data_IF_072359619573
#
_entry.id   IF_072359619573
#
_cell.length_a   1.000
_cell.length_b   1.000
_cell.length_c   1.000
_cell.angle_alpha   90.00
_cell.angle_beta   90.00
_cell.angle_gamma   90.00
#
_symmetry.space_group_name_H-M   'P 1'
#
loop_
_entity.id
_entity.type
_entity.pdbx_description
1 polymer ?
#
# COMPACT_ATOMS: atom_id res chain seq x y z
N UNK A 1 15.75 -16.45 22.41
CA UNK A 1 17.16 -17.44 22.40
C UNK A 1 16.81 -18.07 21.33
N UNK A 2 17.56 -18.36 20.34
CA UNK A 2 17.85 -19.36 19.64
C UNK A 2 18.88 -20.39 19.46
N UNK A 3 18.92 -21.81 19.60
CA UNK A 3 20.37 -22.60 19.58
C UNK A 3 20.36 -22.98 18.24
N UNK A 4 21.14 -22.79 17.90
CA UNK A 4 22.04 -23.59 16.48
C UNK A 4 22.20 -24.97 16.49
N UNK A 5 21.54 -25.90 15.85
CA UNK A 5 21.73 -26.94 15.56
C UNK A 5 22.28 -27.23 14.27
N UNK A 6 23.04 -28.23 13.33
CA UNK A 6 23.06 -28.15 11.78
C UNK A 6 22.07 -28.14 11.60
N UNK A 7 21.18 -28.69 11.63
CA UNK A 7 19.97 -29.51 10.82
C UNK A 7 18.49 -28.74 11.33
N UNK A 8 18.78 -27.82 12.11
CA UNK A 8 17.43 -27.26 12.49
C UNK A 8 17.35 -25.85 13.21
N UNK A 9 16.63 -25.08 13.03
CA UNK A 9 16.60 -23.44 14.24
C UNK A 9 15.26 -23.66 14.85
N UNK A 10 15.49 -23.62 16.04
CA UNK A 10 14.77 -23.92 17.21
C UNK A 10 14.24 -22.53 17.73
N UNK A 11 12.99 -22.65 17.82
CA UNK A 11 12.35 -20.99 18.38
C UNK A 11 11.44 -21.52 19.14
N UNK A 12 11.77 -20.46 20.24
CA UNK A 12 10.83 -20.56 21.71
C UNK A 12 10.16 -18.92 21.53
N UNK A 13 8.84 -19.34 21.52
CA UNK A 13 7.87 -18.56 21.80
C UNK A 13 7.60 -17.65 23.38
N UNK A 14 7.23 -16.65 23.30
CA UNK A 14 6.73 -15.93 24.34
C UNK A 14 5.70 -17.04 25.46
N UNK A 15 4.79 -17.58 25.26
CA UNK A 15 3.69 -18.40 26.17
C UNK A 15 4.92 -20.22 26.38
N UNK A 16 6.31 -19.85 26.08
CA UNK A 16 7.18 -20.94 26.10
C UNK A 16 7.08 -22.25 25.57
N UNK A 17 5.81 -22.22 24.27
CA UNK A 17 6.11 -23.52 23.11
C UNK A 17 7.09 -22.90 22.11
N UNK A 18 7.49 -24.29 21.82
CA UNK A 18 8.52 -24.38 20.71
C UNK A 18 8.23 -24.82 19.18
N UNK A 19 9.01 -24.65 18.32
CA UNK A 19 8.74 -25.33 17.24
C UNK A 19 10.54 -25.38 16.80
N UNK A 20 10.40 -26.52 15.61
CA UNK A 20 12.15 -26.46 15.39
C UNK A 20 11.74 -26.86 13.36
N UNK A 21 12.12 -25.68 12.69
CA UNK A 21 12.32 -25.72 11.50
C UNK A 21 13.71 -25.97 11.14
N UNK A 22 13.72 -26.38 9.53
CA UNK A 22 15.02 -26.66 8.77
C UNK A 22 15.74 -25.54 8.08
N UNK A 23 16.89 -25.25 8.29
CA UNK A 23 17.76 -24.04 8.08
C UNK A 23 16.93 -23.77 6.45
N UNK A 24 16.61 -24.48 5.29
CA UNK A 24 16.09 -24.77 4.33
C UNK A 24 14.39 -24.21 4.22
N UNK A 25 13.97 -24.62 5.16
CA UNK A 25 12.13 -24.06 5.33
C UNK A 25 11.87 -22.49 5.96
N UNK A 26 13.20 -21.84 6.37
CA UNK A 26 13.12 -20.52 7.02
C UNK A 26 13.80 -19.47 5.76
N UNK A 27 12.96 -19.03 5.11
CA UNK A 27 13.14 -18.24 4.02
C UNK A 27 13.36 -16.96 4.62
N UNK A 28 12.99 -16.63 5.52
CA UNK A 28 12.82 -15.47 5.98
C UNK A 28 12.09 -15.54 7.98
N UNK A 29 13.24 -15.14 9.10
CA UNK A 29 12.81 -14.03 9.89
C UNK A 29 12.24 -12.59 9.83
N UNK A 30 11.81 -12.60 9.24
CA UNK A 30 12.00 -10.72 9.76
C UNK A 30 11.13 -10.44 10.48
N UNK A 31 11.59 -9.32 11.65
CA UNK A 31 10.46 -9.09 12.37
C UNK A 31 9.45 -9.13 12.74
N UNK A 32 8.75 -9.43 11.85
CA UNK A 32 7.28 -9.62 11.04
C UNK A 32 6.18 -10.46 11.60
N UNK A 33 6.67 -11.41 12.57
CA UNK A 33 5.39 -12.09 13.58
C UNK A 33 4.69 -11.10 14.73
N UNK A 34 4.99 -9.60 14.43
CA UNK A 34 4.31 -9.05 15.09
C UNK A 34 3.00 -8.26 14.56
N UNK A 35 1.95 -8.26 15.49
CA UNK A 35 0.67 -7.87 15.23
C UNK A 35 0.42 -6.85 14.23
N UNK A 36 -0.30 -6.97 13.21
CA UNK A 36 -1.05 -5.82 12.35
C UNK A 36 -1.05 -4.68 13.32
N UNK A 37 -0.34 -4.00 13.38
CA UNK A 37 -0.64 -2.40 13.29
C UNK A 37 -1.87 -1.87 12.53
N UNK A 38 -3.12 -1.43 13.61
CA UNK A 38 -4.14 -0.95 13.12
C UNK A 38 -4.29 0.11 13.03
N UNK A 39 -4.60 1.13 12.02
CA UNK A 39 -5.70 1.98 11.95
C UNK A 39 -6.58 2.43 11.31
N UNK A 40 -7.75 2.57 12.37
CA UNK A 40 -9.49 2.47 11.71
C UNK A 40 -9.54 0.92 11.18
N UNK A 41 -9.15 0.18 11.69
CA UNK A 41 -8.79 -1.34 11.55
C UNK A 41 -8.43 -1.72 10.00
N UNK A 42 -7.61 -0.88 9.63
CA UNK A 42 -6.94 -1.52 8.21
C UNK A 42 -5.39 -1.55 8.63
N UNK A 43 -4.43 -2.64 8.50
CA UNK A 43 -3.26 -2.51 8.38
C UNK A 43 -2.32 -1.97 8.18
N UNK A 44 -1.84 -1.07 8.54
CA UNK A 44 -0.38 -0.34 7.88
C UNK A 44 1.40 -1.28 8.73
N UNK A 45 1.84 -0.43 7.60
CA UNK A 45 3.31 -0.63 7.68
C UNK A 45 3.96 0.61 8.27
N UNK A 46 5.12 0.67 8.92
CA UNK A 46 5.99 1.72 9.52
C UNK A 46 7.05 1.00 8.48
N UNK A 47 7.34 2.19 7.38
CA UNK A 47 8.96 2.29 6.27
C UNK A 47 9.80 2.54 7.34
N UNK A 48 9.48 3.25 8.48
CA UNK A 48 10.51 4.24 8.90
C UNK A 48 10.96 5.79 8.30
N UNK A 49 10.01 6.14 7.06
CA UNK A 49 10.35 7.02 6.71
C UNK A 49 10.63 8.53 7.57
N UNK A 50 11.11 9.43 6.65
CA UNK A 50 11.61 10.60 7.34
C UNK A 50 10.19 11.17 7.74
N UNK A 51 9.15 11.69 6.90
CA UNK A 51 7.71 12.13 7.00
C UNK A 51 7.24 11.46 8.21
N UNK A 52 7.98 10.58 9.14
CA UNK A 52 6.90 9.70 9.70
C UNK A 52 5.56 8.63 9.15
N UNK A 53 5.45 8.97 7.70
CA UNK A 53 3.77 8.23 7.12
C UNK A 53 3.82 6.81 6.86
N UNK A 54 3.18 6.25 7.37
CA UNK A 54 2.68 5.10 7.29
C UNK A 54 1.48 4.31 6.34
N UNK A 55 2.49 3.42 5.88
CA UNK A 55 1.54 2.79 4.51
C UNK A 55 0.69 1.60 4.98
N UNK A 56 -0.55 1.28 3.73
CA UNK A 56 -1.13 0.48 3.56
C UNK A 56 -0.45 -0.78 3.65
N UNK A 57 -0.58 -1.58 4.08
CA UNK A 57 -0.45 -3.36 4.44
C UNK A 57 -0.97 -4.04 3.03
N UNK A 58 -1.89 -3.56 2.55
CA UNK A 58 -2.55 -4.18 1.26
C UNK A 58 -2.83 -2.83 0.66
N UNK A 59 -3.59 -2.97 -1.10
CA UNK A 59 -4.57 -2.14 -1.67
C UNK A 59 -5.72 -2.06 -1.29
N UNK A 60 -6.36 -1.07 -1.30
CA UNK A 60 -8.12 -0.74 -1.40
C UNK A 60 -8.79 -1.90 -2.10
N UNK A 61 -9.73 -2.60 -1.19
CA UNK A 61 -10.29 -3.93 -1.43
C UNK A 61 -9.53 -4.81 -1.79
N UNK A 62 -8.30 -5.18 -1.41
CA UNK A 62 -7.51 -6.08 -0.88
C UNK A 62 -7.61 -6.26 0.05
N UNK A 63 -7.00 -8.42 0.25
CA UNK A 63 -7.30 -8.73 1.82
C UNK A 63 -5.66 -9.59 1.88
N UNK A 64 -5.19 -9.26 0.86
CA UNK A 64 -4.33 -9.82 0.78
C UNK A 64 -2.86 -8.92 -0.15
N UNK A 65 -1.21 -8.61 0.11
CA UNK A 65 -0.43 -7.90 -0.02
C UNK A 65 0.06 -8.03 -1.73
N UNK A 66 -0.87 -9.73 -2.49
CA UNK A 66 -0.25 -9.88 -3.59
C UNK A 66 -1.58 -9.59 -4.64
N UNK A 67 -2.87 -9.15 -3.89
CA UNK A 67 -3.65 -8.54 -4.41
C UNK A 67 -4.07 -7.13 -4.95
N UNK A 68 -4.00 -7.06 -6.38
CA UNK A 68 -4.21 -5.83 -7.01
C UNK A 68 -5.13 -5.24 -6.30
N UNK A 69 -6.68 -5.15 -5.67
CA UNK A 69 -7.42 -4.71 -4.96
C UNK A 69 -7.91 -4.08 -6.42
N UNK A 70 -9.05 -2.96 -5.78
CA UNK A 70 -9.45 -2.05 -6.46
C UNK A 70 -9.12 -1.11 -7.75
N UNK A 71 -9.60 -1.24 -8.79
CA UNK A 71 -9.58 -0.17 -10.15
C UNK A 71 -10.55 1.02 -9.94
N UNK A 72 -10.00 1.87 -10.50
CA UNK A 72 -10.66 3.52 -10.24
C UNK A 72 -10.14 4.47 -10.69
N UNK A 73 -10.62 5.19 -11.42
CA UNK A 73 -10.12 6.66 -11.84
C UNK A 73 -9.72 7.56 -10.63
N UNK A 74 -8.82 8.72 -11.04
CA UNK A 74 -8.45 9.84 -9.62
C UNK A 74 -9.65 10.23 -9.17
N UNK A 75 -9.63 10.53 -8.14
CA UNK A 75 -10.99 11.20 -7.12
C UNK A 75 -12.22 10.67 -7.34
N UNK A 76 -12.15 9.37 -7.88
CA UNK A 76 -13.12 8.10 -7.98
C UNK A 76 -12.81 7.23 -6.96
N UNK A 77 -14.15 6.73 -5.92
CA UNK A 77 -14.38 6.37 -4.74
C UNK A 77 -15.03 4.65 -4.80
N UNK A 78 -15.36 4.30 -6.32
CA UNK A 78 -15.37 2.55 -6.26
C UNK A 78 -15.22 2.03 -7.35
N UNK A 79 -14.74 0.62 -7.17
CA UNK A 79 -14.51 -0.08 -7.81
C UNK A 79 -14.92 0.09 -9.19
N UNK A 80 -14.45 0.34 -10.37
CA UNK A 80 -14.77 0.52 -12.04
C UNK A 80 -14.25 -0.84 -12.75
N UNK A 81 -14.30 -1.31 -13.84
CA UNK A 81 -14.07 -2.43 -14.80
C UNK A 81 -14.15 -1.11 -15.93
N UNK A 82 -14.52 -0.09 -16.51
CA UNK A 82 -14.75 0.49 -17.66
C UNK A 82 -13.36 1.67 -17.33
N UNK A 83 -12.98 2.16 -18.06
CA UNK A 83 -12.04 3.21 -18.08
C UNK A 83 -12.16 4.49 -19.36
N UNK A 84 -13.61 4.38 -19.91
CA UNK A 84 -13.93 5.21 -20.88
C UNK A 84 -13.48 6.80 -20.18
N UNK A 85 -13.28 7.87 -21.02
CA UNK A 85 -13.17 9.39 -21.19
C UNK A 85 -14.42 9.57 -20.37
N UNK A 86 -15.41 9.20 -21.27
CA UNK A 86 -17.36 9.89 -21.07
C UNK A 86 -17.51 9.03 -19.71
N UNK A 87 -17.02 7.92 -18.98
CA UNK A 87 -17.55 7.32 -17.83
C UNK A 87 -16.72 7.77 -16.23
N UNK A 88 -15.85 9.10 -16.93
CA UNK A 88 -15.01 9.74 -15.61
C UNK A 88 -15.98 10.86 -14.79
N UNK A 89 -15.84 10.67 -13.76
CA UNK A 89 -16.73 11.40 -12.63
C UNK A 89 -16.68 12.76 -13.09
N UNK A 90 -15.71 13.01 -13.03
CA UNK A 90 -15.29 14.75 -13.25
C UNK A 90 -15.06 15.19 -14.42
N UNK A 91 -15.84 14.83 -15.69
CA UNK A 91 -16.31 15.53 -16.93
C UNK A 91 -17.50 15.73 -17.03
N UNK A 92 -17.79 17.30 -17.99
CA UNK A 92 -18.93 17.19 -18.26
C UNK A 92 -19.58 16.36 -19.33
N UNK A 93 -20.98 16.93 -19.53
CA UNK A 93 -21.65 16.42 -20.92
C UNK A 93 -20.04 16.43 -22.50
N UNK A 94 -19.80 17.90 -22.26
CA UNK A 94 -18.71 18.48 -23.30
C UNK A 94 -17.68 17.43 -23.22
N UNK A 95 -17.10 16.72 -22.57
CA UNK A 95 -15.68 15.89 -21.92
C UNK A 95 -14.65 16.93 -21.44
N UNK A 96 -15.45 18.25 -20.90
CA UNK A 96 -14.26 19.24 -20.35
C UNK A 96 -14.38 18.82 -18.68
N UNK A 97 -13.20 18.86 -17.94
CA UNK A 97 -12.97 18.76 -17.17
C UNK A 97 -13.92 19.30 -16.25
N UNK A 98 -14.19 19.18 -14.72
CA UNK A 98 -14.90 20.15 -13.61
C UNK A 98 -14.33 19.92 -12.47
N UNK A 99 -13.08 18.92 -12.69
CA UNK A 99 -12.39 19.03 -11.14
C UNK A 99 -10.71 18.66 -11.39
N UNK A 100 -10.20 18.93 -10.47
CA UNK A 100 -8.74 18.32 -10.67
C UNK A 100 -8.41 18.68 -11.69
N UNK A 101 -8.15 20.48 -12.00
CA UNK A 101 -7.93 20.92 -13.37
C UNK A 101 -6.73 21.59 -12.94
N UNK A 102 -5.82 21.53 -13.94
CA UNK A 102 -4.61 22.75 -13.86
C UNK A 102 -4.70 23.46 -15.44
N UNK A 103 -5.15 22.99 -16.26
CA UNK A 103 -5.60 23.30 -17.60
C UNK A 103 -6.89 24.10 -18.27
N UNK A 104 -6.70 25.74 -18.45
CA UNK A 104 -8.46 26.05 -18.82
C UNK A 104 -8.28 25.42 -20.54
N UNK A 105 -7.43 24.42 -21.15
CA UNK A 105 -7.99 23.94 -22.36
C UNK A 105 -8.53 22.50 -21.92
N UNK A 106 -8.91 22.28 -21.19
CA UNK A 106 -9.57 20.79 -20.50
C UNK A 106 -10.47 21.08 -19.58
N UNK A 107 -10.68 21.94 -19.54
CA UNK A 107 -11.92 22.66 -18.41
C UNK A 107 -11.71 23.59 -17.49
N UNK A 108 -12.79 23.73 -16.80
CA UNK A 108 -12.72 24.16 -15.54
C UNK A 108 -11.62 24.51 -14.25
N UNK A 109 -10.57 25.21 -13.95
CA UNK A 109 -9.47 25.17 -13.71
C UNK A 109 -9.64 25.38 -12.00
N UNK A 110 -9.51 24.50 -11.36
CA UNK A 110 -9.13 24.88 -9.87
C UNK A 110 -7.96 24.71 -9.02
N UNK A 111 -6.80 24.32 -9.85
CA UNK A 111 -5.67 24.04 -9.43
C UNK A 111 -5.43 22.97 -8.02
N UNK A 112 -6.66 21.63 -8.25
CA UNK A 112 -6.16 21.24 -6.99
C UNK A 112 -5.31 19.73 -7.34
N UNK A 113 -4.57 19.64 -6.85
CA UNK A 113 -3.50 17.88 -6.82
C UNK A 113 -3.53 17.56 -5.96
N UNK A 114 -4.66 17.93 -4.65
CA UNK A 114 -4.86 16.54 -3.77
C UNK A 114 -5.88 16.48 -3.43
N UNK A 115 -6.36 15.10 -3.72
CA UNK A 115 -8.24 14.86 -3.44
C UNK A 115 -8.87 15.51 -2.31
N UNK A 116 -9.55 15.84 -2.22
CA UNK A 116 -10.90 16.23 -1.47
C UNK A 116 -11.24 15.23 -0.69
N UNK A 117 -11.71 14.99 0.65
CA UNK A 117 -12.31 14.12 1.35
C UNK A 117 -13.12 12.81 0.86
N UNK A 118 -14.00 13.59 0.16
CA UNK A 118 -15.18 13.07 -0.21
C UNK A 118 -14.58 12.52 -1.62
N UNK A 119 -13.67 12.63 -2.14
CA UNK A 119 -12.98 11.83 -3.63
C UNK A 119 -12.13 11.02 -3.34
N UNK A 120 -11.42 11.47 -2.06
CA UNK A 120 -10.03 10.32 -1.44
C UNK A 120 -10.86 8.93 -1.47
N UNK A 121 -10.37 7.72 -2.12
CA UNK A 121 -10.74 6.54 -1.86
C UNK A 121 -10.49 5.62 -0.51
N UNK A 122 -9.05 6.23 0.21
CA UNK A 122 -8.77 5.81 0.80
C UNK A 122 -9.49 6.40 2.38
N UNK A 123 -10.07 7.58 2.12
CA UNK A 123 -10.13 8.40 3.05
C UNK A 123 -11.91 7.74 3.43
N UNK A 124 -12.95 7.84 1.80
CA UNK A 124 -13.90 7.20 2.31
C UNK A 124 -14.25 5.97 2.40
N UNK A 125 -13.65 5.02 2.61
CA UNK A 125 -13.36 3.43 2.07
C UNK A 125 -12.86 3.07 4.01
N UNK A 126 -11.61 3.54 4.53
CA UNK A 126 -11.17 3.14 5.58
C UNK A 126 -11.53 4.20 6.71
N UNK A 127 -12.00 5.35 6.29
CA UNK A 127 -12.22 6.11 7.47
C UNK A 127 -10.84 7.20 8.05
N UNK A 128 -10.94 7.40 9.15
CA UNK A 128 -10.00 8.30 10.23
C UNK A 128 -8.96 8.76 9.66
N UNK A 129 -7.96 8.70 9.50
CA UNK A 129 -6.58 9.51 8.61
C UNK A 129 -6.08 8.60 7.77
N UNK A 130 -6.79 7.79 6.89
CA UNK A 130 -6.31 6.82 6.35
C UNK A 130 -7.06 7.86 4.52
N UNK A 131 -5.76 8.03 3.27
CA UNK A 131 -6.09 9.36 2.44
C UNK A 131 -4.85 8.53 1.50
N UNK A 132 -5.35 8.72 -0.06
CA UNK A 132 -4.18 8.58 -0.78
C UNK A 132 -2.99 9.58 -0.52
N UNK A 133 -1.69 8.69 -0.87
CA UNK A 133 -0.45 9.72 -0.90
C UNK A 133 -0.57 10.85 -2.51
N UNK A 134 0.48 11.60 -1.76
CA UNK A 134 0.61 12.92 -2.42
C UNK A 134 1.50 12.74 -3.40
N UNK A 135 2.49 13.52 -4.53
CA UNK A 135 3.26 13.76 -5.28
C UNK A 135 4.59 13.04 -4.58
N UNK A 136 4.68 14.31 -3.49
CA UNK A 136 5.97 14.51 -2.21
C UNK A 136 5.79 13.46 -1.75
N UNK A 137 4.99 12.16 -0.70
CA UNK A 137 4.99 11.26 -0.46
C UNK A 137 5.63 9.75 -0.85
N UNK A 138 5.01 10.00 -2.23
CA UNK A 138 5.09 9.20 -3.28
C UNK A 138 6.81 8.77 -3.69
N UNK A 139 7.15 10.18 -4.06
CA UNK A 139 8.87 10.42 -4.32
C UNK A 139 9.71 10.18 -2.60
N UNK A 140 9.51 10.53 -1.66
CA UNK A 140 9.43 9.94 -0.30
C UNK A 140 10.02 8.67 -0.68
N UNK A 141 8.93 8.05 -0.75
CA UNK A 141 8.97 6.36 -0.69
C UNK A 141 9.98 5.89 -1.88
N UNK A 142 10.21 6.71 -3.24
CA UNK A 142 11.20 6.20 -4.60
C UNK A 142 12.30 6.70 -3.54
N UNK A 143 12.65 7.42 -2.84
CA UNK A 143 14.01 7.79 -2.27
C UNK A 143 14.75 6.90 -1.13
N UNK A 144 13.69 6.74 -0.60
CA UNK A 144 14.33 5.76 0.83
C UNK A 144 14.25 4.47 0.78
N UNK A 145 13.07 3.95 0.10
CA UNK A 145 13.17 2.47 -0.07
C UNK A 145 13.77 1.84 -1.32
N UNK A 146 13.89 0.34 -1.40
CA UNK A 146 14.84 -0.05 -2.31
C UNK A 146 13.10 -1.03 -3.00
N UNK A 147 13.23 -0.84 -4.21
CA UNK A 147 12.18 -1.57 -5.44
C UNK A 147 13.07 -2.38 -5.69
N UNK A 148 12.09 -3.95 -5.45
CA UNK A 148 12.89 -5.25 -5.74
C UNK A 148 11.54 -5.98 -6.26
N UNK A 149 11.87 -6.49 -7.65
CA UNK A 149 10.87 -7.53 -8.46
C UNK A 149 10.61 -8.71 -7.78
N UNK A 150 9.61 -9.50 -7.12
CA UNK A 150 9.53 -10.68 -6.82
C UNK A 150 8.26 -10.99 -7.17
N UNK A 151 8.14 -12.62 -6.66
CA UNK A 151 7.28 -13.30 -6.48
C UNK A 151 6.51 -13.52 -5.39
N UNK A 152 5.00 -13.19 -4.99
CA UNK A 152 4.63 -13.77 -3.42
C UNK A 152 3.06 -14.23 -4.00
N UNK A 153 3.29 -15.54 -3.65
CA UNK A 153 2.15 -16.46 -3.87
C UNK A 153 2.15 -16.86 -4.96
N UNK A 154 2.60 -16.93 -6.02
CA UNK A 154 2.95 -17.03 -7.04
C UNK A 154 2.38 -15.64 -7.68
N UNK A 155 2.05 -14.64 -7.89
CA UNK A 155 1.79 -13.44 -8.18
C UNK A 155 3.00 -12.55 -8.26
N UNK A 156 3.66 -12.03 -9.26
CA UNK A 156 4.34 -10.81 -9.35
C UNK A 156 4.27 -9.40 -8.64
N UNK A 157 5.42 -9.13 -8.09
CA UNK A 157 4.71 -8.39 -7.29
C UNK A 157 6.11 -7.52 -6.98
N UNK A 158 6.15 -5.94 -6.87
CA UNK A 158 7.24 -5.24 -6.36
C UNK A 158 7.13 -4.99 -5.18
N UNK A 159 7.99 -5.82 -4.30
CA UNK A 159 8.50 -5.71 -2.83
C UNK A 159 9.31 -4.09 -2.85
N UNK A 160 8.46 -3.00 -1.77
CA UNK A 160 9.66 -1.99 -1.42
C UNK A 160 9.65 -1.78 0.33
N UNK A 161 10.90 -1.96 0.04
CA UNK A 161 11.82 -2.06 0.96
C UNK A 161 12.68 -1.27 2.18
N UNK A 162 12.28 -0.43 3.14
CA UNK A 162 13.31 -0.03 3.50
C UNK A 162 14.04 0.02 4.15
N UNK A 163 15.24 1.10 4.84
CA UNK A 163 16.31 0.60 5.71
C UNK A 163 15.90 -0.04 7.23
N UNK A 164 14.76 0.20 7.36
CA UNK A 164 14.57 -0.62 8.72
C UNK A 164 14.27 -1.98 8.50
N UNK A 165 14.24 -2.57 6.89
CA UNK A 165 13.72 -3.82 6.62
C UNK A 165 12.50 -3.94 6.92
N UNK A 166 11.61 -3.11 6.90
CA UNK A 166 10.05 -3.47 6.70
C UNK A 166 9.71 -3.44 5.38
N UNK A 167 8.64 -3.55 4.62
CA UNK A 167 8.84 -3.93 3.23
C UNK A 167 6.66 -3.41 3.42
N UNK A 168 6.22 -3.11 2.01
CA UNK A 168 5.13 -2.99 1.33
C UNK A 168 4.90 -3.69 0.01
N UNK A 169 3.94 -4.04 -0.70
CA UNK A 169 3.89 -5.13 -1.69
C UNK A 169 3.10 -4.13 -2.81
N UNK A 170 3.58 -4.15 -3.71
CA UNK A 170 2.39 -3.78 -4.83
C UNK A 170 2.66 -4.31 -6.18
N UNK A 171 1.71 -5.26 -6.50
CA UNK A 171 0.90 -6.10 -7.15
C UNK A 171 1.08 -5.38 -8.65
#
# INVERSE_FOLDING_TARGET
YGYYNRNYIKFTFTDQTTAEYKPDEVEYIGHDVLEDHLHNGYPYVDLGLPSGLKWAKYNIGATAPEEAGWFMSWGETENKEEFYVSKYKFRDENGMLTKYNLDEKTGTVDNKKVLDPEDDVAHVQWGGEWRMPSEAEIHELQTYCRFTATVLNGVNVMRVTSASGNSIYLP
#
